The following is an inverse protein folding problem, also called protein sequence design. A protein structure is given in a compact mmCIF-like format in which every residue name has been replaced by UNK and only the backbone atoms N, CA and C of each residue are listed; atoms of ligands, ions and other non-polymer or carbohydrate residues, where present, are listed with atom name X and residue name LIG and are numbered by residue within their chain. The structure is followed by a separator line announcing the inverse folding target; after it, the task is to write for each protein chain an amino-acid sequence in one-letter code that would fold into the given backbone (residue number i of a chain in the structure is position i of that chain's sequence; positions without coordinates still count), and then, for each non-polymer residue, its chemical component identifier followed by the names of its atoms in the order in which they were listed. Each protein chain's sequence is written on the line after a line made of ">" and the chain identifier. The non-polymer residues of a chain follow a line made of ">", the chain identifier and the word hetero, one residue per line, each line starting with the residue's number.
data_IF_517789129648
#
_entry.id   IF_517789129648
#
_cell.length_a   1.000
_cell.length_b   1.000
_cell.length_c   1.000
_cell.angle_alpha   90.00
_cell.angle_beta   90.00
_cell.angle_gamma   90.00
#
_symmetry.space_group_name_H-M   'P 1'
#
loop_
_entity.id
_entity.type
_entity.pdbx_description
1 polymer ?
#
# COMPACT_ATOMS: atom_id res chain seq x y z
N UNK A 1 -3.12 19.89 11.02
CA UNK A 1 -3.76 19.20 10.77
C UNK A 1 -2.98 17.79 10.08
N UNK A 2 -2.79 16.74 10.28
CA UNK A 2 -1.85 15.50 9.44
C UNK A 2 -3.15 14.55 9.07
N UNK A 3 -3.36 15.00 8.13
CA UNK A 3 -4.96 14.47 7.58
C UNK A 3 -4.29 12.33 6.88
N UNK A 4 -3.26 12.22 6.70
CA UNK A 4 -2.60 11.18 6.56
C UNK A 4 -1.42 11.20 7.00
N UNK A 5 -1.20 11.14 8.50
CA UNK A 5 -0.20 10.73 9.38
C UNK A 5 0.41 9.90 9.01
N UNK A 6 -0.33 8.61 9.02
CA UNK A 6 0.12 6.96 9.76
C UNK A 6 -0.47 6.22 8.90
N UNK A 7 0.48 5.79 7.73
CA UNK A 7 -0.57 4.67 7.23
C UNK A 7 -1.20 3.71 8.19
N UNK A 8 -2.56 3.76 7.40
CA UNK A 8 -3.48 2.10 8.56
C UNK A 8 -3.06 1.08 7.52
N UNK A 9 -2.74 0.90 6.58
CA UNK A 9 -2.31 -0.20 5.58
C UNK A 9 -1.28 0.36 4.82
N UNK A 10 -0.89 -1.29 4.45
CA UNK A 10 0.99 -1.42 3.92
C UNK A 10 0.27 -2.33 2.13
N UNK A 11 1.10 -1.58 1.81
CA UNK A 11 1.12 -2.77 0.24
C UNK A 11 2.71 -3.38 0.86
N UNK A 12 2.53 -4.61 0.10
CA UNK A 12 3.52 -5.72 0.27
C UNK A 12 4.31 -6.19 -0.78
N UNK A 13 5.26 -4.54 -1.58
CA UNK A 13 6.07 -3.97 -2.22
C UNK A 13 6.88 -2.86 -1.49
N UNK A 14 8.00 -3.36 -2.65
CA UNK A 14 9.33 -2.48 -1.85
C UNK A 14 9.11 -0.36 -2.27
N UNK A 15 8.42 -0.82 -3.53
CA UNK A 15 8.05 0.64 -4.48
C UNK A 15 7.09 0.38 -5.56
N UNK A 16 6.81 1.24 -6.10
CA UNK A 16 6.04 1.30 -7.99
C UNK A 16 6.67 1.82 -8.59
N UNK A 17 6.51 1.30 -9.69
CA UNK A 17 7.44 1.93 -11.01
C UNK A 17 6.87 1.82 -12.33
N UNK A 18 6.37 3.03 -13.42
CA UNK A 18 6.17 3.19 -14.64
C UNK A 18 7.22 3.13 -15.44
N UNK A 19 7.93 2.26 -15.93
CA UNK A 19 8.84 2.48 -17.13
C UNK A 19 8.30 3.38 -18.57
N UNK A 20 6.64 2.96 -19.07
CA UNK A 20 6.14 3.88 -20.42
C UNK A 20 6.14 5.61 -19.84
N UNK A 21 6.06 5.87 -18.58
CA UNK A 21 6.18 7.02 -17.82
C UNK A 21 7.09 7.98 -16.75
N UNK A 22 8.00 6.72 -16.78
CA UNK A 22 9.13 6.92 -16.12
C UNK A 22 8.58 7.39 -14.27
N UNK A 23 7.86 7.29 -13.65
CA UNK A 23 7.31 7.46 -12.95
C UNK A 23 7.78 6.12 -11.53
N UNK A 24 8.18 6.85 -10.27
CA UNK A 24 8.37 5.56 -9.11
C UNK A 24 7.47 6.30 -7.56
N UNK A 25 6.92 5.44 -7.57
CA UNK A 25 6.48 5.94 -6.31
C UNK A 25 7.26 4.86 -4.63
N UNK A 26 7.08 5.85 -3.68
CA UNK A 26 7.95 5.29 -2.43
C UNK A 26 7.49 5.82 -1.36
N UNK A 27 7.47 5.22 -0.34
CA UNK A 27 6.48 5.47 1.08
C UNK A 27 6.50 4.50 2.17
N UNK A 28 6.24 5.27 3.39
CA UNK A 28 6.38 4.24 4.45
C UNK A 28 5.35 2.97 4.55
N UNK A 29 4.52 2.91 3.58
CA UNK A 29 3.47 2.48 3.04
C UNK A 29 3.57 1.01 2.35
N UNK A 30 5.05 1.03 1.48
CA UNK A 30 5.37 0.38 0.63
C UNK A 30 6.72 -0.50 1.24
N UNK A 31 6.50 -1.28 1.97
CA UNK A 31 7.32 -2.18 2.91
C UNK A 31 6.51 -3.30 2.95
N UNK A 32 6.94 -4.75 3.72
CA UNK A 32 6.59 -5.79 4.21
C UNK A 32 6.61 -5.63 5.55
N UNK A 33 5.35 -6.42 6.51
CA UNK A 33 5.33 -6.11 7.64
C UNK A 33 5.79 -5.30 8.67
N UNK A 34 7.09 -5.60 8.67
CA UNK A 34 7.30 -5.28 9.91
C UNK A 34 7.49 -4.13 10.01
N UNK A 35 7.98 -3.66 8.84
CA UNK A 35 8.70 -1.78 8.72
C UNK A 35 7.75 -0.85 8.05
N UNK A 36 5.90 -1.16 8.03
CA UNK A 36 5.48 -0.13 7.89
C UNK A 36 4.77 0.72 8.80
N UNK A 37 4.65 1.93 7.93
CA UNK A 37 3.98 2.77 9.02
C UNK A 37 5.24 3.54 9.88
N UNK A 38 6.80 3.25 9.43
CA UNK A 38 7.90 3.18 10.19
C UNK A 38 8.41 4.51 9.08
N UNK A 39 9.45 5.25 10.08
CA UNK A 39 11.03 5.80 8.94
C UNK A 39 11.56 4.69 8.73
N UNK A 40 11.82 3.60 8.69
CA UNK A 40 12.89 2.94 8.22
C UNK A 40 11.93 2.42 7.28
N UNK A 41 10.56 2.05 7.23
CA UNK A 41 9.82 1.40 5.73
C UNK A 41 10.11 2.77 4.40
N UNK A 42 10.04 3.97 5.25
CA UNK A 42 10.09 5.23 4.05
C UNK A 42 11.49 5.10 3.61
N UNK A 43 12.59 4.90 4.34
CA UNK A 43 13.83 4.92 3.99
C UNK A 43 14.31 3.73 3.14
N UNK A 44 13.83 2.23 3.43
CA UNK A 44 13.96 1.31 2.40
C UNK A 44 13.31 1.54 1.13
N UNK A 45 11.70 1.91 1.00
CA UNK A 45 11.36 1.91 -0.18
C UNK A 45 11.70 3.22 -0.99
N UNK A 46 12.35 3.93 -0.56
CA UNK A 46 13.00 5.29 -1.32
C UNK A 46 14.46 4.26 -2.17
N UNK A 47 15.25 4.29 -1.10
CA UNK A 47 16.60 3.51 -1.44
C UNK A 47 16.29 2.46 -2.87
N UNK A 48 15.31 1.72 -2.40
CA UNK A 48 14.91 0.05 -3.44
C UNK A 48 14.56 1.03 -4.79
N UNK A 49 13.81 1.87 -4.54
CA UNK A 49 13.43 2.98 -5.85
C UNK A 49 15.02 3.13 -6.50
N UNK A 50 15.21 4.03 -6.07
CA UNK A 50 16.46 4.42 -5.80
C UNK A 50 18.09 3.88 -6.90
N UNK A 51 17.60 2.49 -5.93
CA UNK A 51 18.70 1.34 -6.61
C UNK A 51 17.78 0.96 -7.96
N UNK A 52 17.26 0.69 -8.37
CA UNK A 52 15.99 0.21 -8.95
C UNK A 52 16.34 1.34 -10.69
N UNK A 53 16.00 2.53 -10.63
CA UNK A 53 16.16 3.67 -11.39
C UNK A 53 17.73 3.80 -12.05
N UNK A 54 18.47 3.38 -10.78
CA UNK A 54 19.96 3.23 -11.38
C UNK A 54 20.07 2.42 -12.51
N UNK A 55 19.74 1.28 -11.70
CA UNK A 55 19.89 0.31 -12.78
C UNK A 55 19.14 -0.53 -13.97
N UNK A 56 18.74 1.00 -13.94
CA UNK A 56 17.97 1.41 -15.65
C UNK A 56 16.37 1.50 -16.17
N UNK A 57 15.87 1.06 -14.74
CA UNK A 57 14.11 1.03 -14.39
C UNK A 57 13.60 0.78 -15.79
N UNK A 58 13.76 -0.45 -16.46
CA UNK A 58 13.33 -0.70 -18.21
C UNK A 58 12.05 -1.77 -17.93
N UNK A 59 12.17 -2.21 -17.00
CA UNK A 59 10.66 -2.75 -16.31
C UNK A 59 9.75 -2.43 -15.75
N UNK A 60 8.47 -2.86 -16.24
CA UNK A 60 7.26 -2.28 -15.38
C UNK A 60 7.37 -2.82 -13.95
N UNK A 61 7.26 -2.01 -12.87
CA UNK A 61 6.72 -3.05 -11.54
C UNK A 61 5.15 -1.96 -11.09
N UNK A 62 5.05 -1.66 -12.31
CA UNK A 62 4.02 -0.62 -11.47
C UNK A 62 2.99 -0.53 -10.21
N UNK A 63 2.09 0.13 -10.26
CA UNK A 63 1.37 -0.53 -8.75
C UNK A 63 1.53 -2.07 -8.92
N UNK A 64 2.00 -2.97 -9.04
CA UNK A 64 2.46 -3.99 -9.24
C UNK A 64 1.79 -4.89 -8.11
N UNK A 65 0.27 -4.84 -8.03
CA UNK A 65 -0.58 -5.79 -7.71
C UNK A 65 0.09 -6.86 -6.88
N UNK A 66 1.07 -7.42 -6.96
CA UNK A 66 1.29 -8.71 -6.53
C UNK A 66 0.69 -9.36 -6.30
N UNK A 67 0.45 -10.83 -5.95
CA UNK A 67 0.00 -11.97 -6.18
C UNK A 67 -1.60 -11.49 -5.67
N UNK A 68 -1.65 -10.70 -5.07
CA UNK A 68 -3.28 -10.45 -4.15
C UNK A 68 -3.91 -9.37 -5.21
N UNK A 69 -3.26 -8.78 -6.30
CA UNK A 69 -4.51 -8.03 -6.64
C UNK A 69 -4.45 -6.32 -6.85
N UNK A 70 -3.22 -6.06 -5.20
CA UNK A 70 -2.90 -4.66 -5.31
C UNK A 70 -3.63 -4.06 -3.61
N UNK A 71 -4.39 -5.42 -2.86
CA UNK A 71 -4.80 -5.44 -1.86
C UNK A 71 -4.16 -4.47 -0.90
N UNK A 72 -3.82 -3.38 -0.18
CA UNK A 72 -3.49 -2.77 0.80
C UNK A 72 -4.00 -3.52 1.84
N UNK A 73 -3.32 -4.00 2.99
CA UNK A 73 -3.28 -5.11 4.09
C UNK A 73 -3.14 -4.13 5.38
N UNK A 74 -3.85 -4.23 6.32
CA UNK A 74 -3.97 -3.46 7.81
C UNK A 74 -2.15 -3.73 8.26
N UNK A 75 -2.12 -2.96 8.73
CA UNK A 75 -0.67 -2.67 9.54
C UNK A 75 -1.26 -2.54 11.04
N UNK A 76 -0.39 -4.19 11.80
CA UNK A 76 -0.74 -4.59 13.14
C UNK A 76 -1.48 -3.33 13.93
N UNK A 77 -2.42 -3.52 15.10
CA UNK A 77 -2.52 -2.48 15.42
C UNK A 77 -1.74 -2.12 16.44
N UNK A 78 -1.82 -0.70 16.39
CA UNK A 78 -0.78 0.32 17.40
C UNK A 78 -1.05 1.63 17.24
N UNK A 79 -2.08 2.07 16.54
CA UNK A 79 -2.14 4.19 16.77
C UNK A 79 -3.55 4.19 16.98
N UNK A 80 -4.55 3.45 16.62
CA UNK A 80 -5.96 3.58 16.67
C UNK A 80 -6.72 3.02 17.91
N UNK A 81 -6.88 3.43 19.11
CA UNK A 81 -7.09 2.92 20.36
C UNK A 81 -8.16 2.01 20.13
N UNK A 82 -7.77 0.73 20.73
CA UNK A 82 -8.24 -0.44 21.03
C UNK A 82 -10.01 -0.18 20.94
N UNK A 83 -10.32 -0.28 19.64
CA UNK A 83 -11.75 -0.53 19.17
C UNK A 83 -11.27 -1.24 17.75
N UNK A 84 -11.28 -2.56 17.54
CA UNK A 84 -11.78 -3.60 17.00
C UNK A 84 -11.74 -2.79 15.85
N UNK A 85 -10.80 -2.80 14.47
CA UNK A 85 -10.65 -2.95 13.40
C UNK A 85 -11.04 -4.11 12.86
N UNK A 86 -11.28 -5.19 13.59
CA UNK A 86 -11.59 -6.40 13.03
C UNK A 86 -13.47 -6.59 12.83
N UNK A 87 -13.94 -5.21 12.78
CA UNK A 87 -15.22 -5.61 12.59
C UNK A 87 -16.03 -4.29 11.23
N UNK A 88 -15.37 -3.70 11.04
CA UNK A 88 -15.65 -2.66 9.71
C UNK A 88 -15.54 -3.65 8.36
N UNK A 89 -16.28 -4.33 7.38
CA UNK A 89 -16.47 -4.46 6.58
C UNK A 89 -16.54 -3.08 5.51
N UNK A 90 -15.27 -2.75 4.97
CA UNK A 90 -15.10 -1.78 4.28
C UNK A 90 -15.25 -1.60 2.58
N UNK A 91 -16.57 -2.76 2.21
CA UNK A 91 -16.98 -2.74 1.30
C UNK A 91 -18.18 -3.10 1.49
N UNK A 92 -19.09 -1.66 1.57
CA UNK A 92 -20.73 -2.31 1.17
C UNK A 92 -20.65 -2.64 0.09
N UNK A 93 -21.38 -3.68 -0.28
CA UNK A 93 -21.57 -3.92 -1.59
C UNK A 93 -23.16 -3.50 -2.08
N UNK A 94 -23.32 -3.34 -3.26
CA UNK A 94 -24.93 -2.07 -3.52
C UNK A 94 -25.78 -3.58 -3.12
N UNK A 95 -27.10 -3.34 -2.19
CA UNK A 95 -27.96 -3.93 -1.85
C UNK A 95 -28.46 -4.02 -3.56
N UNK A 96 -28.47 -5.39 -3.75
CA UNK A 96 -29.51 -6.63 -5.13
C UNK A 96 -31.06 -5.49 -4.29
N UNK A 97 -31.04 -4.62 -5.51
CA UNK A 97 -32.86 -4.63 -5.05
C UNK A 97 -33.49 -5.55 -5.87
N UNK A 98 -33.98 -6.43 -5.21
CA UNK A 98 -34.87 -7.83 -4.94
C UNK A 98 -36.10 -7.36 -5.67
N UNK A 99 -36.08 -6.83 -7.36
CA UNK A 99 -36.79 -6.42 -7.85
C UNK A 99 -37.41 -8.24 -8.89
N UNK A 100 -38.78 -8.67 -8.22
CA UNK A 100 -38.92 -9.65 -9.20
C UNK A 100 -39.88 -10.69 -8.58
N UNK A 101 -41.20 -10.87 -8.94
CA UNK A 101 -41.98 -12.11 -8.35
C UNK A 101 -43.55 -11.31 -7.63
#
# INVERSE_FOLDING_TARGET
>A
LWGAAIPLNRWDAPFAWSAEHRIGVAGDWLCDGESASSIEGAWLSGDSLGEYVAASGSRDFGLALGEDGGRFRPVGSGFVGDGDAAGTEWVQLPERDGGGG
#
